data_IF_190706030035
#
_entry.id   IF_190706030035
#
_cell.length_a   1.000
_cell.length_b   1.000
_cell.length_c   1.000
_cell.angle_alpha   90.00
_cell.angle_beta   90.00
_cell.angle_gamma   90.00
#
_symmetry.space_group_name_H-M   'P 1'
#
loop_
_entity.id
_entity.type
_entity.pdbx_description
1 polymer ?
#
# COMPACT_ATOMS: atom_id res chain seq x y z
N UNK A 1 -18.42 13.56 -6.97
CA UNK A 1 -18.35 12.87 -6.13
C UNK A 1 -17.17 11.85 -6.75
N UNK A 2 -16.21 11.70 -6.08
CA UNK A 2 -15.72 10.62 -6.66
C UNK A 2 -15.30 9.29 -5.51
N UNK A 3 -16.28 8.42 -6.17
CA UNK A 3 -16.02 7.33 -4.68
C UNK A 3 -15.30 6.29 -5.21
N UNK A 4 -14.96 6.05 -6.09
CA UNK A 4 -13.45 5.25 -6.43
C UNK A 4 -12.54 5.63 -7.11
N UNK A 5 -11.31 5.45 -6.30
CA UNK A 5 -10.22 5.43 -7.32
C UNK A 5 -10.08 4.18 -8.09
N UNK A 6 -8.96 4.68 -8.98
CA UNK A 6 -8.93 4.19 -10.32
C UNK A 6 -7.48 4.12 -10.94
N UNK A 7 -7.05 3.12 -10.63
CA UNK A 7 -5.97 2.80 -11.85
C UNK A 7 -5.79 1.70 -13.20
N UNK A 8 -5.79 2.58 -13.96
CA UNK A 8 -5.73 2.20 -15.11
C UNK A 8 -4.00 1.99 -15.51
N UNK A 9 -4.25 0.66 -16.33
CA UNK A 9 -3.17 -0.20 -17.20
C UNK A 9 -3.71 -0.72 -18.35
N UNK A 10 -2.85 0.55 -19.94
CA UNK A 10 -3.45 0.17 -20.88
C UNK A 10 -3.22 -0.90 -21.32
N UNK A 11 -4.44 -2.01 -22.03
CA UNK A 11 -4.61 -3.31 -22.24
C UNK A 11 -4.76 -4.99 -21.18
N UNK A 12 -4.04 -3.90 -19.95
CA UNK A 12 -3.64 -4.65 -19.03
C UNK A 12 -4.67 -4.98 -18.09
N UNK A 13 -5.22 -4.20 -17.01
CA UNK A 13 -5.54 -3.81 -15.80
C UNK A 13 -6.09 -2.71 -15.74
N UNK A 14 -7.48 -2.75 -14.77
CA UNK A 14 -8.10 -1.91 -13.94
C UNK A 14 -8.05 -2.20 -12.77
N UNK A 15 -7.31 -1.66 -11.31
CA UNK A 15 -7.51 -1.94 -10.21
C UNK A 15 -8.63 -0.47 -9.79
N UNK A 16 -9.63 -1.05 -8.78
CA UNK A 16 -10.40 0.09 -8.74
C UNK A 16 -10.49 -0.39 -7.13
N UNK A 17 -10.47 0.76 -6.18
CA UNK A 17 -10.74 0.93 -5.21
C UNK A 17 -11.48 2.05 -4.44
N UNK A 18 -12.87 1.38 -3.46
CA UNK A 18 -13.87 2.55 -3.24
C UNK A 18 -13.59 3.16 -1.92
N UNK A 19 -13.52 4.53 -2.23
CA UNK A 19 -13.64 5.98 -1.70
C UNK A 19 -14.61 5.65 -0.80
N UNK A 20 -14.36 5.37 0.58
CA UNK A 20 -15.20 5.26 1.64
C UNK A 20 -15.63 6.43 2.17
N UNK A 21 -16.93 6.81 2.34
CA UNK A 21 -17.56 8.90 2.23
C UNK A 21 -18.82 7.86 3.45
N UNK A 22 -18.87 9.00 4.42
CA UNK A 22 -19.95 9.22 5.10
C UNK A 22 -21.19 9.44 4.58
N UNK A 23 -22.37 9.09 4.67
CA UNK A 23 -23.17 8.87 4.28
C UNK A 23 -23.80 8.66 2.55
N UNK A 24 -22.53 7.82 2.38
CA UNK A 24 -22.92 7.35 0.84
C UNK A 24 -23.77 5.78 1.15
N UNK A 25 -24.61 5.45 0.30
CA UNK A 25 -25.82 4.32 0.52
C UNK A 25 -24.69 3.17 -0.17
N UNK A 26 -24.88 1.80 0.22
CA UNK A 26 -24.29 1.12 -1.05
C UNK A 26 -24.70 0.72 -1.56
N UNK A 27 -26.07 0.66 -2.30
CA UNK A 27 -26.54 1.12 -3.67
C UNK A 27 -25.89 2.14 -4.33
N UNK A 28 -26.14 3.49 -3.94
CA UNK A 28 -25.02 4.63 -4.79
C UNK A 28 -23.21 3.87 -4.92
N UNK A 29 -22.79 3.10 -4.61
CA UNK A 29 -21.52 2.44 -4.32
C UNK A 29 -21.77 1.64 -5.68
N UNK A 30 -22.74 0.52 -5.84
CA UNK A 30 -23.38 -0.02 -6.60
C UNK A 30 -23.08 0.58 -7.90
N UNK A 31 -24.02 1.30 -7.92
CA UNK A 31 -24.62 2.60 -9.62
C UNK A 31 -23.37 2.90 -9.97
N UNK A 32 -22.87 3.51 -9.07
CA UNK A 32 -21.95 3.82 -10.05
C UNK A 32 -20.75 3.38 -10.37
N UNK A 33 -20.11 1.82 -9.83
CA UNK A 33 -19.29 1.10 -10.03
C UNK A 33 -19.76 0.15 -11.30
N UNK A 34 -21.44 0.20 -11.41
CA UNK A 34 -21.64 -0.42 -12.81
C UNK A 34 -21.34 0.63 -13.96
N UNK A 35 -21.47 1.69 -14.06
CA UNK A 35 -20.95 2.56 -14.52
C UNK A 35 -19.82 2.27 -15.21
N UNK A 36 -18.69 2.11 -14.01
CA UNK A 36 -17.30 2.10 -14.58
C UNK A 36 -17.58 0.74 -15.01
N UNK A 37 -17.80 -0.42 -14.25
CA UNK A 37 -17.49 -1.66 -14.88
C UNK A 37 -18.01 -1.91 -16.37
N UNK A 38 -19.07 -0.92 -16.93
CA UNK A 38 -19.25 -1.03 -18.26
C UNK A 38 -18.38 0.18 -19.09
N UNK A 39 -18.10 0.89 -18.56
CA UNK A 39 -16.50 1.46 -19.20
C UNK A 39 -15.68 0.53 -19.61
N UNK A 40 -15.02 -0.49 -18.77
CA UNK A 40 -13.94 -0.96 -18.63
C UNK A 40 -14.06 -2.15 -19.92
N UNK A 41 -15.52 -2.66 -19.91
CA UNK A 41 -15.99 -3.76 -20.67
C UNK A 41 -15.60 -3.26 -22.15
N UNK A 42 -16.15 -1.74 -22.31
CA UNK A 42 -15.81 -1.47 -23.70
C UNK A 42 -14.10 -1.20 -24.47
N UNK A 43 -13.41 -1.25 -23.33
CA UNK A 43 -11.79 -0.83 -23.54
C UNK A 43 -11.37 -3.00 -23.32
N UNK A 44 -10.51 -2.85 -24.12
CA UNK A 44 -9.76 -4.00 -24.81
C UNK A 44 -8.72 -4.35 -23.55
N UNK A 45 -9.37 -4.68 -21.99
CA UNK A 45 -8.32 -4.80 -21.41
C UNK A 45 -8.60 -6.42 -20.61
N UNK A 46 -7.64 -6.80 -19.99
CA UNK A 46 -7.64 -8.39 -19.80
C UNK A 46 -8.19 -8.61 -18.17
N UNK A 47 -8.21 -7.89 -17.41
CA UNK A 47 -9.60 -8.00 -15.86
C UNK A 47 -9.64 -6.49 -15.29
N UNK A 48 -10.62 -6.89 -14.45
CA UNK A 48 -10.82 -5.60 -13.29
C UNK A 48 -10.83 -6.49 -12.06
N UNK A 49 -9.95 -5.70 -11.35
CA UNK A 49 -9.52 -6.10 -9.67
C UNK A 49 -10.22 -4.81 -8.84
N UNK A 50 -11.16 -5.32 -8.07
CA UNK A 50 -12.22 -4.07 -6.98
C UNK A 50 -11.58 -4.25 -5.93
N UNK A 51 -11.63 -3.74 -4.83
CA UNK A 51 -11.29 -3.68 -3.42
C UNK A 51 -12.69 -2.70 -3.17
N UNK A 52 -13.64 -3.39 -1.92
CA UNK A 52 -15.05 -3.08 -1.75
C UNK A 52 -15.27 -3.40 -0.64
N UNK A 53 -16.02 -3.12 0.22
CA UNK A 53 -16.96 -3.46 1.11
C UNK A 53 -17.53 -4.49 1.05
N UNK A 54 -17.19 -5.23 1.78
CA UNK A 54 -17.77 -6.99 1.90
C UNK A 54 -19.54 -6.68 2.12
N UNK A 55 -20.29 -5.48 2.30
CA UNK A 55 -21.39 -5.44 2.29
C UNK A 55 -22.00 -5.70 0.85
N UNK A 56 -21.09 -5.45 -0.46
CA UNK A 56 -21.64 -5.37 -1.71
C UNK A 56 -21.10 -6.77 -1.96
N UNK A 57 -20.79 -7.46 -1.37
CA UNK A 57 -19.75 -9.08 -1.87
C UNK A 57 -21.36 -9.77 -2.71
N UNK A 58 -22.70 -10.27 -2.42
CA UNK A 58 -23.78 -10.51 -2.97
C UNK A 58 -23.93 -9.70 -4.70
N UNK A 59 -24.14 -8.34 -4.80
CA UNK A 59 -24.07 -7.71 -5.67
C UNK A 59 -22.58 -7.90 -6.65
N UNK A 60 -21.75 -7.75 -6.11
CA UNK A 60 -20.65 -8.13 -7.02
C UNK A 60 -20.05 -9.59 -7.41
N UNK A 61 -20.68 -10.75 -6.96
CA UNK A 61 -20.93 -11.88 -7.51
C UNK A 61 -22.02 -11.79 -8.57
N UNK A 62 -23.20 -11.13 -8.73
CA UNK A 62 -24.42 -10.84 -9.76
C UNK A 62 -23.99 -10.11 -10.77
N UNK A 63 -22.63 -9.63 -10.39
CA UNK A 63 -22.03 -9.22 -11.51
C UNK A 63 -20.71 -9.73 -12.60
N UNK A 64 -20.69 -11.12 -12.09
CA UNK A 64 -19.72 -11.44 -12.19
C UNK A 64 -18.48 -11.82 -11.78
N UNK A 65 -18.16 -11.54 -10.44
CA UNK A 65 -16.71 -11.07 -9.87
C UNK A 65 -16.49 -12.01 -8.96
N UNK A 66 -15.50 -12.59 -8.52
CA UNK A 66 -14.89 -13.67 -7.70
C UNK A 66 -14.18 -13.43 -6.70
N UNK A 67 -14.84 -13.57 -5.22
CA UNK A 67 -13.97 -13.05 -4.09
C UNK A 67 -12.32 -13.48 -3.81
N UNK A 68 -11.28 -12.94 -4.18
CA UNK A 68 -10.25 -12.96 -3.67
C UNK A 68 -9.42 -13.26 -2.59
N UNK A 69 -9.68 -12.53 -1.61
CA UNK A 69 -9.62 -11.82 -0.25
C UNK A 69 -10.41 -10.99 0.55
N UNK A 70 -10.18 -11.06 1.81
CA UNK A 70 -10.42 -9.88 2.82
C UNK A 70 -9.46 -9.57 3.68
N UNK A 71 -9.31 -7.92 3.29
CA UNK A 71 -8.34 -7.44 4.62
C UNK A 71 -9.21 -6.85 5.53
N UNK A 72 -8.42 -6.52 6.37
CA UNK A 72 -8.81 -5.66 7.89
C UNK A 72 -8.02 -4.78 7.90
N UNK A 73 -8.87 -3.69 8.20
CA UNK A 73 -8.39 -2.24 8.25
C UNK A 73 -8.33 -1.74 9.87
N UNK A 74 -6.67 -1.54 10.70
CA UNK A 74 -7.16 -1.04 11.73
C UNK A 74 -6.01 0.39 11.62
N UNK A 75 -6.59 1.33 12.41
CA UNK A 75 -6.57 2.62 13.00
C UNK A 75 -5.36 2.51 14.20
N UNK A 76 -4.40 3.18 14.13
CA UNK A 76 -3.47 3.73 15.25
C UNK A 76 -3.27 5.26 15.44
N UNK A 77 -3.90 5.82 16.37
CA UNK A 77 -3.14 6.89 16.79
C UNK A 77 -1.76 6.86 17.07
N UNK A 78 -0.95 8.21 16.73
CA UNK A 78 0.62 8.47 16.61
C UNK A 78 1.19 9.08 17.18
N UNK A 79 0.13 10.30 18.15
CA UNK A 79 0.17 11.02 19.64
C UNK A 79 1.30 10.12 19.99
N UNK A 80 0.97 8.74 20.88
CA UNK A 80 1.58 7.79 21.78
C UNK A 80 2.63 7.24 21.20
N UNK A 81 3.04 7.06 19.36
CA UNK A 81 4.40 6.80 19.11
C UNK A 81 5.63 7.61 19.58
N UNK A 82 6.36 6.69 20.40
CA UNK A 82 7.62 7.38 21.10
C UNK A 82 8.64 6.57 20.30
N UNK A 83 9.63 7.39 19.67
CA UNK A 83 11.11 7.74 19.02
C UNK A 83 11.63 6.31 20.63
N UNK A 84 12.01 5.22 20.08
CA UNK A 84 12.23 4.38 20.63
C UNK A 84 14.44 4.11 20.46
N UNK A 85 14.82 4.63 21.31
CA UNK A 85 16.26 4.01 20.79
C UNK A 85 16.42 2.86 20.17
N UNK A 86 16.75 2.41 19.01
CA UNK A 86 17.12 0.93 17.78
C UNK A 86 18.22 1.13 17.67
N UNK A 87 19.45 0.51 17.20
CA UNK A 87 20.53 -0.32 16.75
C UNK A 87 20.11 0.12 15.23
N UNK A 88 19.42 0.03 14.86
CA UNK A 88 18.51 0.30 13.37
C UNK A 88 18.96 2.02 13.31
N UNK A 89 19.94 1.72 12.18
CA UNK A 89 20.16 3.12 11.32
C UNK A 89 18.96 3.13 9.87
N UNK A 90 18.27 4.29 10.07
CA UNK A 90 17.13 4.87 8.80
C UNK A 90 17.89 6.01 8.05
N UNK A 91 18.12 5.79 6.50
CA UNK A 91 18.34 6.31 5.61
C UNK A 91 16.77 6.61 4.68
N UNK A 92 17.27 7.81 4.08
CA UNK A 92 15.91 8.37 3.21
C UNK A 92 16.92 7.99 1.82
N UNK A 93 16.09 7.67 0.62
CA UNK A 93 16.30 7.59 -0.66
C UNK A 93 17.14 8.47 -0.93
N UNK A 94 16.37 9.85 -0.78
CA UNK A 94 16.75 11.26 -1.29
C UNK A 94 18.47 11.57 -0.53
N UNK A 95 18.95 11.01 0.24
CA UNK A 95 20.33 11.25 0.85
C UNK A 95 21.45 10.73 -0.60
N UNK A 96 21.12 10.23 -1.18
CA UNK A 96 21.30 9.65 -1.94
C UNK A 96 23.12 8.71 -2.30
N UNK A 97 22.84 8.31 -1.18
CA UNK A 97 23.45 6.80 -0.65
C UNK A 97 22.82 5.47 -0.94
N UNK A 98 21.46 5.32 -2.04
CA UNK A 98 21.48 4.32 -2.54
C UNK A 98 20.65 4.32 -3.70
N UNK A 99 21.04 4.40 -5.01
CA UNK A 99 20.00 4.25 -6.73
C UNK A 99 18.87 3.88 -6.17
N UNK A 100 18.21 4.40 -7.57
CA UNK A 100 16.72 3.71 -7.28
C UNK A 100 16.57 2.51 -8.02
N UNK A 101 17.62 2.00 -8.74
CA UNK A 101 17.75 0.34 -9.32
C UNK A 101 17.83 -0.12 -8.05
N UNK A 102 18.60 0.20 -6.92
CA UNK A 102 19.57 -0.83 -5.83
C UNK A 102 17.89 -0.65 -4.95
N UNK A 103 17.08 -0.04 -4.68
CA UNK A 103 15.76 0.39 -3.93
C UNK A 103 14.52 -0.42 -4.50
N UNK A 104 14.45 -0.97 -5.96
CA UNK A 104 13.78 -1.14 -6.06
C UNK A 104 14.24 -2.92 -5.99
N UNK A 105 14.98 -3.25 -6.76
CA UNK A 105 16.08 -4.54 -5.89
C UNK A 105 15.60 -4.96 -5.00
N UNK A 106 16.10 -3.96 -3.44
CA UNK A 106 15.57 -4.36 -2.39
C UNK A 106 13.75 -4.83 -2.50
N UNK A 107 13.28 -3.73 -2.65
CA UNK A 107 11.65 -3.92 -2.36
C UNK A 107 11.38 -5.52 -3.04
N UNK A 108 11.78 -6.04 -4.33
CA UNK A 108 11.55 -7.31 -5.24
C UNK A 108 12.40 -8.38 -4.20
N UNK A 109 13.57 -8.07 -2.98
CA UNK A 109 13.66 -8.63 -2.15
C UNK A 109 12.69 -9.17 -0.77
N UNK A 110 12.39 -8.22 -0.54
CA UNK A 110 11.34 -7.92 0.62
C UNK A 110 10.39 -8.71 -0.46
N UNK A 111 9.73 -8.56 -1.04
CA UNK A 111 8.61 -9.55 -1.40
C UNK A 111 8.29 -10.98 -1.71
N UNK A 112 9.81 -11.18 -2.07
CA UNK A 112 10.13 -12.66 -2.31
C UNK A 112 9.98 -13.64 -0.96
N UNK A 113 8.94 -14.77 -1.60
CA UNK A 113 8.77 -15.61 -0.29
C UNK A 113 7.41 -15.12 0.51
N UNK A 114 6.73 -14.38 0.40
CA UNK A 114 5.65 -13.45 0.83
C UNK A 114 4.40 -14.15 -0.30
N UNK A 115 3.39 -14.77 0.85
CA UNK A 115 2.37 -15.19 0.54
C UNK A 115 1.56 -14.48 -0.09
N UNK A 116 1.66 -12.94 -0.72
CA UNK A 116 0.43 -12.18 -1.52
C UNK A 116 0.20 -13.15 -2.53
N UNK A 117 -1.13 -13.15 -2.98
CA UNK A 117 -1.77 -13.58 -4.08
C UNK A 117 -1.67 -13.79 -5.69
N UNK A 118 -1.42 -11.92 -5.04
CA UNK A 118 -1.41 -11.13 -6.44
C UNK A 118 -0.08 -11.44 -7.08
N UNK A 119 0.12 -10.83 -8.35
CA UNK A 119 1.25 -11.16 -9.14
C UNK A 119 2.03 -10.18 -8.53
N UNK A 120 3.42 -10.89 -8.48
CA UNK A 120 4.45 -9.78 -8.36
C UNK A 120 4.52 -8.52 -9.11
N UNK A 121 4.43 -7.14 -9.02
CA UNK A 121 4.88 -5.94 -9.72
C UNK A 121 6.27 -6.25 -10.11
N UNK A 122 6.95 -6.12 -11.35
CA UNK A 122 7.76 -6.04 -12.14
C UNK A 122 8.61 -4.31 -11.33
N UNK A 123 9.51 -4.54 -10.95
CA UNK A 123 10.56 -3.30 -11.33
C UNK A 123 10.18 -1.98 -11.44
N UNK A 124 9.61 -1.93 -13.06
CA UNK A 124 9.51 -1.01 -13.45
C UNK A 124 8.04 -0.50 -13.11
N UNK A 125 7.16 -1.79 -13.00
CA UNK A 125 5.62 -1.51 -12.48
C UNK A 125 6.02 -0.69 -10.99
N UNK A 126 6.71 -1.19 -10.23
CA UNK A 126 6.86 -0.56 -8.91
C UNK A 126 7.38 1.05 -8.79
N UNK A 127 8.40 1.26 -9.59
CA UNK A 127 9.13 2.63 -9.90
C UNK A 127 7.79 3.29 -10.52
N UNK A 128 6.97 2.49 -11.64
CA UNK A 128 6.09 3.89 -11.97
C UNK A 128 4.68 4.08 -10.96
N UNK A 129 4.26 3.39 -10.39
CA UNK A 129 3.22 3.18 -9.25
C UNK A 129 3.91 4.40 -8.07
N UNK A 130 5.06 4.29 -7.36
CA UNK A 130 5.70 5.42 -6.68
C UNK A 130 5.27 6.57 -7.38
N UNK A 131 5.89 6.62 -8.76
CA UNK A 131 5.66 7.79 -8.74
C UNK A 131 4.09 8.80 -9.31
N UNK A 132 3.51 7.84 -9.69
CA UNK A 132 2.70 8.09 -9.89
C UNK A 132 1.39 8.32 -8.57
N UNK A 133 1.80 7.74 -7.40
CA UNK A 133 0.58 8.03 -5.99
C UNK A 133 1.46 8.76 -5.23
N UNK A 134 2.78 8.98 -5.18
CA UNK A 134 3.41 9.89 -4.48
C UNK A 134 4.32 11.12 -5.36
N UNK A 135 4.01 10.92 -6.52
CA UNK A 135 3.97 12.55 -7.19
C UNK A 135 5.53 12.54 -7.64
N UNK A 136 5.99 13.83 -7.54
CA UNK A 136 7.31 14.20 -8.06
C UNK A 136 8.72 13.82 -6.95
N UNK A 137 8.28 13.74 -5.70
CA UNK A 137 8.74 13.93 -4.45
C UNK A 137 8.52 12.13 -3.54
N UNK A 138 8.45 11.42 -4.68
CA UNK A 138 8.09 10.44 -4.08
C UNK A 138 9.53 9.59 -3.18
N UNK A 139 11.07 10.05 -4.06
CA UNK A 139 12.12 9.63 -2.94
C UNK A 139 11.98 9.89 -1.67
N UNK A 140 11.74 11.13 -1.47
CA UNK A 140 10.83 11.62 0.28
C UNK A 140 10.91 10.51 1.21
N UNK A 141 9.49 9.69 0.25
CA UNK A 141 8.77 8.51 0.75
C UNK A 141 10.06 7.04 1.13
N UNK A 142 10.77 6.91 0.40
CA UNK A 142 11.16 6.29 0.32
C UNK A 142 12.57 5.62 1.51
N UNK A 143 12.58 4.81 2.26
CA UNK A 143 13.05 4.79 3.39
C UNK A 143 13.61 3.54 3.46
N UNK A 144 14.74 2.82 3.64
CA UNK A 144 15.65 1.65 3.73
C UNK A 144 16.63 2.13 5.05
N UNK A 145 16.46 0.56 5.83
CA UNK A 145 17.05 0.71 7.16
C UNK A 145 18.39 -0.44 7.10
N UNK A 146 19.30 -0.04 7.64
CA UNK A 146 20.67 -0.86 8.12
C UNK A 146 20.99 -1.09 9.43
N UNK A 147 21.16 -2.38 9.51
CA UNK A 147 21.91 -2.86 10.72
C UNK A 147 23.19 -3.36 11.14
N UNK A 148 23.99 -2.49 11.43
CA UNK A 148 25.65 -2.64 11.07
C UNK A 148 25.51 -1.87 9.40
N UNK A 149 26.24 -2.86 8.86
CA UNK A 149 26.65 -2.47 7.40
C UNK A 149 25.44 -2.99 6.26
N UNK A 150 24.64 -3.84 6.98
CA UNK A 150 23.30 -4.46 6.05
C UNK A 150 22.79 -4.05 6.01
N UNK A 151 21.64 -3.86 5.34
CA UNK A 151 20.51 -3.32 4.94
C UNK A 151 19.56 -4.60 4.70
N UNK A 152 18.47 -4.30 6.11
CA UNK A 152 17.56 -5.05 6.98
C UNK A 152 16.00 -4.98 6.33
N UNK A 153 15.88 -3.73 5.51
CA UNK A 153 14.45 -3.58 4.80
C UNK A 153 14.26 -2.40 4.54
N UNK A 154 12.84 -2.15 4.25
CA UNK A 154 12.40 -0.44 3.78
C UNK A 154 10.98 -0.37 4.07
N UNK A 155 10.73 0.55 4.24
CA UNK A 155 9.66 1.51 4.11
C UNK A 155 9.09 2.42 3.60
N UNK A 156 7.71 2.42 3.22
CA UNK A 156 7.68 4.07 2.28
C UNK A 156 6.01 4.64 2.82
N UNK A 157 6.40 5.27 3.94
CA UNK A 157 5.20 5.83 4.54
C UNK A 157 4.86 7.36 3.64
N UNK A 158 3.45 7.37 3.34
CA UNK A 158 3.02 8.38 3.13
C UNK A 158 1.56 9.16 3.67
N UNK A 159 1.22 10.28 3.59
CA UNK A 159 0.03 10.60 3.90
C UNK A 159 -0.82 9.98 2.28
N UNK A 160 -2.17 9.33 2.93
CA UNK A 160 -3.10 9.46 2.21
C UNK A 160 -3.86 10.51 1.21
N UNK A 161 -4.04 10.71 0.13
CA UNK A 161 -4.41 11.08 -1.06
C UNK A 161 -6.32 11.84 -0.59
N UNK A 162 -6.58 12.87 -0.68
CA UNK A 162 -7.30 13.28 0.04
C UNK A 162 -7.90 13.45 1.60
N UNK A 163 -6.76 12.92 1.89
CA UNK A 163 -6.65 13.49 3.57
C UNK A 163 -5.91 14.12 4.23
N UNK A 164 -5.70 14.68 5.47
CA UNK A 164 -5.17 15.72 5.82
C UNK A 164 -3.87 15.25 6.63
N UNK A 165 -4.21 14.13 7.30
CA UNK A 165 -3.27 13.69 8.45
C UNK A 165 -3.73 12.15 8.60
N UNK A 166 -4.33 11.74 7.43
CA UNK A 166 -4.31 10.28 7.45
C UNK A 166 -2.68 9.40 6.92
N UNK A 167 -1.71 9.12 7.84
CA UNK A 167 -0.92 7.96 7.40
C UNK A 167 -0.49 6.64 6.51
N UNK A 168 -0.40 6.38 5.71
CA UNK A 168 -0.29 4.73 5.46
C UNK A 168 0.85 4.55 4.88
N UNK A 169 1.25 3.20 4.98
CA UNK A 169 2.61 2.55 4.16
C UNK A 169 2.07 1.98 3.30
N UNK A 170 2.46 3.01 1.90
CA UNK A 170 2.30 2.24 0.39
C UNK A 170 3.28 0.47 0.60
N UNK A 171 4.17 0.46 1.53
CA UNK A 171 4.57 -0.76 1.60
C UNK A 171 5.96 -0.39 2.79
N UNK A 172 5.84 -2.06 3.33
CA UNK A 172 6.85 -2.02 4.35
C UNK A 172 7.38 -3.76 4.06
N UNK A 173 9.08 -3.60 4.14
CA UNK A 173 9.13 -5.27 4.13
C UNK A 173 10.63 -5.47 4.83
N UNK A 174 11.01 -6.47 4.99
CA UNK A 174 12.14 -6.99 5.53
C UNK A 174 12.66 -8.07 4.64
N UNK A 175 13.77 -7.69 4.24
CA UNK A 175 15.12 -8.87 3.76
C UNK A 175 14.51 -10.58 4.50
N UNK A 176 14.72 -11.54 3.58
CA UNK A 176 14.36 -12.58 3.78
C UNK A 176 15.20 -13.02 4.95
N UNK A 177 16.56 -13.11 4.95
CA UNK A 177 17.24 -13.33 6.04
C UNK A 177 17.57 -12.49 7.18
N UNK A 178 16.54 -11.50 7.80
CA UNK A 178 16.15 -10.60 8.74
C UNK A 178 15.00 -11.08 9.16
N UNK A 179 14.46 -11.53 8.54
CA UNK A 179 12.72 -12.04 9.22
C UNK A 179 12.67 -13.00 10.05
N UNK A 180 11.73 -13.15 11.00
CA UNK A 180 11.25 -13.57 12.26
C UNK A 180 12.42 -13.23 13.20
N UNK A 181 13.10 -12.32 13.35
CA UNK A 181 14.16 -11.84 14.59
C UNK A 181 13.34 -10.45 15.29
N UNK A 182 12.36 -10.40 15.20
CA UNK A 182 11.80 -9.00 15.38
C UNK A 182 11.81 -7.90 14.78
N UNK A 183 12.73 -7.79 13.70
CA UNK A 183 12.84 -6.56 12.44
C UNK A 183 11.84 -6.08 11.88
N UNK A 184 10.76 -6.77 11.59
CA UNK A 184 9.09 -6.25 10.93
C UNK A 184 8.88 -5.17 11.94
N UNK A 185 8.72 -6.03 13.26
CA UNK A 185 8.23 -4.85 14.62
C UNK A 185 9.29 -3.41 14.72
N UNK A 186 10.18 -3.47 14.23
CA UNK A 186 11.03 -2.29 14.90
C UNK A 186 11.21 -1.40 13.97
N UNK A 187 11.03 -1.79 12.31
CA UNK A 187 10.69 -1.43 10.82
C UNK A 187 9.51 -0.51 10.63
N UNK A 188 8.54 -1.38 11.40
CA UNK A 188 7.10 -0.94 11.38
C UNK A 188 6.85 0.39 11.94
N UNK A 189 7.40 0.30 13.62
CA UNK A 189 7.28 1.34 14.56
C UNK A 189 8.34 2.22 14.20
N UNK A 190 9.58 2.20 13.66
CA UNK A 190 10.33 3.42 12.98
C UNK A 190 9.40 4.30 12.12
N UNK A 191 8.69 3.05 11.06
CA UNK A 191 7.77 3.91 10.01
C UNK A 191 6.58 4.65 10.42
N UNK A 192 6.05 4.40 11.48
CA UNK A 192 5.05 4.70 12.47
C UNK A 192 5.73 6.49 13.04
N UNK A 193 6.96 6.59 13.62
CA UNK A 193 7.64 7.11 13.55
C UNK A 193 7.89 8.75 12.53
N UNK A 194 7.96 7.86 11.48
CA UNK A 194 8.36 8.51 9.73
C UNK A 194 7.34 9.27 9.79
N UNK A 195 5.63 8.69 9.82
CA UNK A 195 4.49 9.09 9.33
C UNK A 195 3.93 10.35 10.41
N UNK A 196 4.40 10.42 11.50
CA UNK A 196 4.12 11.36 12.76
C UNK A 196 5.21 11.99 12.21
N UNK A 197 6.36 12.42 12.27
CA UNK A 197 7.42 13.48 11.43
C UNK A 197 6.55 14.73 10.22
N UNK A 198 6.16 12.90 9.45
CA UNK A 198 5.14 13.78 8.22
C UNK A 198 4.10 14.26 8.61
N UNK A 199 3.68 14.78 9.98
CA UNK A 199 2.51 15.72 10.42
C UNK A 199 1.37 14.61 10.10
N UNK A 200 1.30 13.32 10.07
CA UNK A 200 0.22 12.24 10.57
C UNK A 200 -0.02 12.06 11.69
N UNK A 201 -1.41 12.34 12.20
CA UNK A 201 -1.96 12.00 13.28
C UNK A 201 -2.49 11.03 14.08
N UNK A 202 -2.65 9.54 12.97
CA UNK A 202 -3.48 8.40 13.08
C UNK A 202 -2.87 7.59 11.91
N UNK A 203 -2.27 6.19 11.94
CA UNK A 203 -2.48 5.77 11.26
C UNK A 203 -3.32 4.01 10.71
N UNK A 204 -3.46 4.14 9.37
CA UNK A 204 -3.83 3.28 9.00
C UNK A 204 -3.14 2.32 8.06
N UNK A 205 -3.42 0.36 8.85
CA UNK A 205 -3.09 -0.53 8.51
C UNK A 205 -3.69 -1.29 8.00
N UNK A 206 -3.34 -2.41 6.42
CA UNK A 206 -4.66 -3.07 6.17
C UNK A 206 -3.76 -4.43 6.38
N UNK A 207 -4.57 -5.75 6.88
CA UNK A 207 -3.94 -7.10 6.54
C UNK A 207 -4.70 -7.72 5.91
N UNK A 208 -4.18 -9.29 5.42
CA UNK A 208 -5.49 -10.29 5.24
C UNK A 208 -5.69 -10.89 6.39
N UNK A 209 -6.97 -11.33 6.02
CA UNK A 209 -7.56 -12.25 7.14
C UNK A 209 -7.27 -13.20 7.23
N UNK A 210 -6.31 -14.33 6.69
CA UNK A 210 -5.58 -15.28 6.28
C UNK A 210 -4.38 -15.22 6.79
N UNK A 211 -3.62 -14.02 7.11
CA UNK A 211 -2.43 -13.53 7.95
C UNK A 211 -2.90 -13.06 9.26
N UNK A 212 -3.50 -13.31 9.61
CA UNK A 212 -4.17 -12.74 11.33
C UNK A 212 -3.12 -13.76 12.09
N UNK A 213 -2.36 -12.50 12.77
CA UNK A 213 -1.15 -13.05 14.02
C UNK A 213 -1.77 -13.56 14.76
#
# INVERSE_FOLDING_TARGET
MKLFHTIKNDHMYWLVDQVKQEQVSAHTYIEAFTELFNEWKQQDCHYISVLMDETNHKQMIELGFSKISSIVEYTRELQEVSRHQSNILTHSLIEGKMSDQDFAVLYQTCCSGTANKNKQQSVDEFMRSLQSELGLTWREHCYYFKSGDEVIGLAIPHIEMGTVNEGRLFYFGVVPKWRNQGNGTKIHQIALVLLKDMQATYYVGSTDTATSL
#
